data_IF_058667676886
#
_entry.id   IF_058667676886
#
_cell.length_a   1.000
_cell.length_b   1.000
_cell.length_c   1.000
_cell.angle_alpha   90.00
_cell.angle_beta   90.00
_cell.angle_gamma   90.00
#
_symmetry.space_group_name_H-M   'P 1'
#
loop_
_entity.id
_entity.type
_entity.pdbx_description
1 polymer ?
#
# COMPACT_ATOMS: atom_id res chain seq x y z
N UNK A 1 -1.76 -16.25 16.44
CA UNK A 1 -2.44 -16.42 14.67
C UNK A 1 -3.14 -15.18 14.39
N UNK A 2 -3.16 -14.20 13.84
CA UNK A 2 -3.56 -13.13 13.36
C UNK A 2 -4.82 -13.76 11.98
N UNK A 3 -6.09 -14.28 12.00
CA UNK A 3 -6.73 -15.24 11.44
C UNK A 3 -6.75 -13.21 10.26
N UNK A 4 -6.17 -13.34 8.67
CA UNK A 4 -6.46 -12.47 7.51
C UNK A 4 -8.12 -12.71 7.32
N UNK A 5 -8.93 -11.96 7.28
CA UNK A 5 -10.33 -12.02 7.22
C UNK A 5 -10.18 -12.27 5.93
N UNK A 6 -10.93 -13.13 5.65
CA UNK A 6 -11.71 -13.67 3.66
C UNK A 6 -11.64 -12.56 3.48
N UNK A 7 -11.44 -12.21 1.90
CA UNK A 7 -11.69 -11.42 1.18
C UNK A 7 -12.90 -10.95 1.02
N UNK A 8 -14.01 -11.29 1.45
CA UNK A 8 -15.23 -10.94 1.53
C UNK A 8 -15.57 -10.35 2.69
N UNK A 9 -15.02 -10.50 3.78
CA UNK A 9 -15.47 -9.73 5.31
C UNK A 9 -14.05 -8.26 4.89
N UNK A 10 -13.28 -8.30 4.09
CA UNK A 10 -12.20 -7.00 3.92
C UNK A 10 -13.40 -6.26 3.07
N UNK A 11 -13.70 -6.89 2.27
CA UNK A 11 -15.31 -6.27 0.88
C UNK A 11 -16.04 -5.67 1.95
N UNK A 12 -16.27 -6.52 2.71
CA UNK A 12 -17.74 -5.56 4.08
C UNK A 12 -16.98 -4.00 4.28
N UNK A 13 -15.98 -4.55 4.87
CA UNK A 13 -15.66 -3.72 6.02
C UNK A 13 -15.47 -2.38 4.93
N UNK A 14 -14.55 -1.90 3.86
CA UNK A 14 -14.31 -1.18 3.32
C UNK A 14 -15.54 -0.40 2.23
N UNK A 15 -16.92 -1.08 1.85
CA UNK A 15 -17.68 -0.77 0.96
C UNK A 15 -18.82 0.54 1.20
N UNK A 16 -18.88 0.68 2.31
CA UNK A 16 -18.95 2.16 2.62
C UNK A 16 -18.22 3.32 1.98
N UNK A 17 -17.32 3.15 1.78
CA UNK A 17 -16.01 4.25 1.11
C UNK A 17 -16.39 4.09 -0.26
N UNK A 18 -16.77 3.12 -0.79
CA UNK A 18 -16.78 2.66 -2.27
C UNK A 18 -18.63 2.37 -2.67
N UNK A 19 -19.47 3.21 -2.09
CA UNK A 19 -20.89 2.96 -1.98
C UNK A 19 -21.43 2.57 -3.56
N UNK A 20 -20.53 3.10 -4.51
CA UNK A 20 -20.93 3.00 -6.32
C UNK A 20 -20.20 2.04 -7.03
N UNK A 21 -19.97 1.27 -5.84
CA UNK A 21 -19.48 0.19 -6.64
C UNK A 21 -19.52 -1.51 -6.15
N UNK A 22 -19.97 -2.74 -7.31
CA UNK A 22 -20.85 -3.59 -6.64
C UNK A 22 -20.26 -4.78 -6.02
N UNK A 23 -20.93 -4.98 -4.82
CA UNK A 23 -19.97 -5.96 -3.96
C UNK A 23 -19.13 -7.17 -4.99
N UNK A 24 -19.99 -7.38 -5.91
CA UNK A 24 -19.07 -8.45 -6.13
C UNK A 24 -17.34 -8.20 -6.92
N UNK A 25 -16.91 -6.92 -7.38
CA UNK A 25 -15.79 -6.13 -7.98
C UNK A 25 -15.32 -5.89 -6.59
N UNK A 26 -15.76 -5.89 -5.50
CA UNK A 26 -14.94 -5.49 -4.48
C UNK A 26 -14.51 -6.72 -4.31
N UNK A 27 -15.21 -8.16 -3.85
CA UNK A 27 -14.73 -8.97 -3.42
C UNK A 27 -13.45 -9.61 -4.86
N UNK A 28 -13.99 -9.11 -5.97
CA UNK A 28 -13.10 -9.49 -6.77
C UNK A 28 -11.20 -8.66 -6.65
N UNK A 29 -11.50 -7.46 -6.12
CA UNK A 29 -10.06 -6.49 -6.37
C UNK A 29 -10.14 -7.26 -4.84
N UNK A 30 -10.13 -7.16 -4.27
CA UNK A 30 -9.98 -7.77 -2.75
C UNK A 30 -8.88 -8.90 -3.15
N UNK A 31 -9.41 -10.22 -3.70
CA UNK A 31 -9.08 -11.18 -3.77
C UNK A 31 -8.04 -11.16 -4.68
N UNK A 32 -7.68 -10.69 -5.45
CA UNK A 32 -6.69 -10.24 -6.68
C UNK A 32 -5.41 -9.62 -5.69
N UNK A 33 -5.84 -8.26 -5.01
CA UNK A 33 -4.95 -7.89 -4.12
C UNK A 33 -3.81 -8.85 -3.26
N UNK A 34 -5.20 -9.69 -2.31
CA UNK A 34 -4.62 -10.89 -1.56
C UNK A 34 -3.33 -11.95 -2.28
N UNK A 35 -4.00 -12.28 -3.23
CA UNK A 35 -3.33 -13.38 -4.10
C UNK A 35 -1.84 -12.70 -4.84
N UNK A 36 -1.47 -11.25 -5.04
CA UNK A 36 -0.56 -10.86 -5.61
C UNK A 36 0.50 -10.35 -4.29
N UNK A 37 0.31 -10.54 -3.14
CA UNK A 37 1.20 -10.30 -2.18
C UNK A 37 2.07 -9.44 -2.12
N UNK A 38 1.14 -8.44 -3.35
CA UNK A 38 2.84 -6.90 -3.04
C UNK A 38 2.16 -5.48 -2.28
N UNK A 39 1.51 -5.72 -0.82
CA UNK A 39 0.82 -5.02 -0.35
C UNK A 39 2.22 -4.93 0.99
N UNK A 40 2.23 -3.64 1.41
CA UNK A 40 3.63 -3.45 2.28
C UNK A 40 2.68 -3.79 3.63
N UNK A 41 3.42 -4.64 4.72
CA UNK A 41 2.90 -5.18 5.86
C UNK A 41 2.85 -4.38 6.78
N UNK A 42 3.60 -3.13 6.89
CA UNK A 42 3.52 -2.19 8.27
C UNK A 42 3.76 -0.80 7.21
N UNK A 43 3.43 0.43 7.87
CA UNK A 43 3.22 2.02 7.40
C UNK A 43 5.09 1.98 6.73
N UNK A 44 5.57 1.55 7.19
CA UNK A 44 7.35 2.35 7.26
C UNK A 44 7.60 2.08 5.63
N UNK A 45 7.87 3.40 5.40
CA UNK A 45 8.56 3.42 3.58
C UNK A 45 10.12 3.23 4.18
N UNK A 46 10.98 1.96 3.31
CA UNK A 46 11.83 2.01 3.56
C UNK A 46 12.92 2.78 2.55
N UNK A 47 14.40 2.87 2.50
CA UNK A 47 15.12 3.94 1.46
C UNK A 47 15.16 2.88 0.37
N UNK A 48 15.10 1.60 0.70
CA UNK A 48 15.36 1.08 -0.94
C UNK A 48 13.93 0.69 -1.51
N UNK A 49 12.70 1.01 -0.42
CA UNK A 49 11.27 0.93 -1.47
C UNK A 49 11.07 1.97 -1.93
N UNK A 50 11.87 3.59 -1.38
CA UNK A 50 11.61 4.85 -2.14
C UNK A 50 12.32 4.68 -3.43
N UNK A 51 13.84 4.23 -3.08
CA UNK A 51 14.81 4.30 -4.35
C UNK A 51 14.14 3.37 -5.42
N UNK A 52 13.10 2.13 -5.12
CA UNK A 52 12.58 1.73 -6.67
C UNK A 52 11.75 2.41 -6.52
N UNK A 53 10.33 3.07 -6.19
CA UNK A 53 9.92 3.73 -6.52
C UNK A 53 10.42 5.21 -7.29
N UNK A 54 11.39 5.77 -6.98
CA UNK A 54 11.92 6.80 -7.81
C UNK A 54 12.22 6.24 -9.29
N UNK A 55 13.16 5.01 -9.21
CA UNK A 55 13.61 4.59 -10.36
C UNK A 55 11.97 3.85 -11.53
N UNK A 56 11.21 3.95 -10.71
CA UNK A 56 9.80 3.21 -11.68
C UNK A 56 9.69 4.66 -11.81
N UNK A 57 9.35 5.88 -11.41
CA UNK A 57 9.02 7.19 -11.83
C UNK A 57 9.73 7.65 -12.87
N UNK A 58 10.99 7.53 -12.51
CA UNK A 58 12.17 8.24 -13.72
C UNK A 58 12.02 7.32 -15.10
N UNK A 59 11.81 6.35 -15.04
CA UNK A 59 11.65 5.91 -16.32
C UNK A 59 10.40 5.59 -16.72
N UNK A 60 9.03 5.87 -15.94
CA UNK A 60 8.03 6.27 -16.54
C UNK A 60 7.67 7.94 -17.00
N UNK A 61 8.90 8.94 -16.78
CA UNK A 61 9.17 10.16 -16.97
C UNK A 61 7.92 11.46 -16.28
N UNK A 62 7.49 10.50 -14.96
CA UNK A 62 6.98 11.30 -13.85
C UNK A 62 8.02 12.04 -13.33
N UNK A 63 9.34 12.21 -12.99
CA UNK A 63 10.21 13.11 -12.40
C UNK A 63 11.07 13.33 -13.18
N UNK A 64 11.78 13.89 -13.60
CA UNK A 64 12.90 14.45 -13.86
C UNK A 64 14.40 13.99 -13.15
N UNK A 65 14.27 13.80 -11.65
CA UNK A 65 15.41 13.41 -11.16
C UNK A 65 14.90 12.85 -9.82
N UNK A 66 15.96 12.46 -9.12
CA UNK A 66 16.24 11.47 -7.84
C UNK A 66 15.75 13.07 -6.83
N UNK A 67 15.30 12.24 -5.63
CA UNK A 67 15.16 13.23 -4.58
C UNK A 67 16.24 12.71 -3.37
N UNK A 68 16.63 12.56 -2.51
CA UNK A 68 16.83 12.31 -1.22
C UNK A 68 15.90 12.14 -0.37
N UNK A 69 16.05 10.98 -0.18
CA UNK A 69 14.80 10.38 1.52
C UNK A 69 14.49 11.10 2.25
N UNK A 70 15.48 11.51 3.09
CA UNK A 70 15.51 12.66 3.94
C UNK A 70 14.81 13.74 4.04
N UNK A 71 14.65 14.00 2.49
CA UNK A 71 14.13 15.54 2.14
C UNK A 71 12.29 15.58 2.07
N UNK A 72 11.81 14.29 1.65
CA UNK A 72 10.77 13.78 1.32
C UNK A 72 9.88 12.65 2.65
N UNK A 73 10.83 12.12 3.09
CA UNK A 73 9.94 11.03 3.86
C UNK A 73 10.46 11.00 5.34
N UNK A 74 9.50 11.20 6.22
CA UNK A 74 9.33 11.11 8.08
C UNK A 74 8.85 9.97 8.13
N UNK A 75 10.02 8.94 8.85
CA UNK A 75 9.56 7.33 9.19
C UNK A 75 9.18 7.39 10.75
N UNK A 76 9.23 8.75 11.46
CA UNK A 76 9.48 8.34 12.86
C UNK A 76 7.75 8.15 13.33
N UNK A 77 6.43 8.49 13.22
CA UNK A 77 5.25 8.40 13.23
C UNK A 77 4.70 6.61 12.66
N UNK A 78 5.38 6.55 11.83
CA UNK A 78 4.92 4.90 11.08
C UNK A 78 5.99 3.76 12.14
N UNK A 79 7.09 3.95 12.41
CA UNK A 79 7.93 3.70 13.37
C UNK A 79 7.32 3.41 14.42
N UNK A 80 6.94 4.62 14.96
CA UNK A 80 6.26 4.37 16.61
C UNK A 80 5.38 3.35 16.67
N UNK A 81 4.39 3.40 15.69
CA UNK A 81 3.00 2.73 15.41
C UNK A 81 3.35 1.17 15.15
N UNK A 82 4.36 1.58 14.69
CA UNK A 82 4.66 -0.10 13.82
C UNK A 82 5.47 -0.98 15.15
N UNK A 83 5.84 -0.14 16.18
CA UNK A 83 6.72 -0.97 17.58
C UNK A 83 8.28 -1.20 17.14
N UNK A 84 8.86 -0.03 16.06
CA UNK A 84 10.40 -0.40 15.75
C UNK A 84 11.22 0.41 17.16
#
# INVERSE_FOLDING_TARGET
MISFGGAAEIAAVIAPAFADIERRIHVAAVERYLRQSTWARDPVLTRSGFDTLQTILLAGGFIKRAHRFEDLVDVEIARQAAGY
#
